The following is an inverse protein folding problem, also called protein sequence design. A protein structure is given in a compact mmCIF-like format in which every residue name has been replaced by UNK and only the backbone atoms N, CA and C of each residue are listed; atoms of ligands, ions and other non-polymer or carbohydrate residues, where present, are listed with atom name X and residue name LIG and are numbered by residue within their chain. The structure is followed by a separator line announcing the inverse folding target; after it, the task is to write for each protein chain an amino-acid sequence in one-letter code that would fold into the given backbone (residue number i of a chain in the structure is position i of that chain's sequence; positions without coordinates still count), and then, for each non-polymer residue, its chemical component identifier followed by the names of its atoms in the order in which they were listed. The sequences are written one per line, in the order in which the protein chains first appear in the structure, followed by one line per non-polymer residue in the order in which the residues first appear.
data_IF_763475522955
#
_entry.id   IF_763475522955
#
_cell.length_a   1.000
_cell.length_b   1.000
_cell.length_c   1.000
_cell.angle_alpha   90.00
_cell.angle_beta   90.00
_cell.angle_gamma   90.00
#
_symmetry.space_group_name_H-M   'P 1'
#
loop_
_entity.id
_entity.type
_entity.pdbx_description
1 polymer ?
#
# COMPACT_ATOMS: atom_id res chain seq x y z
N UNK A 1 12.72 5.36 18.22
CA UNK A 1 13.01 6.96 18.32
C UNK A 1 12.80 7.39 17.10
N UNK A 2 14.31 7.26 16.15
CA UNK A 2 13.82 8.09 14.75
C UNK A 2 13.01 7.34 14.18
N UNK A 3 13.24 6.03 13.77
CA UNK A 3 11.84 5.25 12.58
C UNK A 3 10.74 5.44 13.25
N UNK A 4 10.10 5.59 14.59
CA UNK A 4 8.66 5.85 14.70
C UNK A 4 8.59 7.24 14.68
N UNK A 5 9.08 8.19 14.78
CA UNK A 5 8.53 9.75 14.50
C UNK A 5 8.82 9.78 12.08
N UNK A 6 9.57 8.56 12.17
CA UNK A 6 9.33 8.67 9.92
C UNK A 6 7.93 8.43 9.98
N UNK A 7 7.57 7.14 10.54
CA UNK A 7 6.40 6.23 10.34
C UNK A 7 5.53 7.62 10.53
N UNK A 8 5.22 7.84 11.91
CA UNK A 8 4.16 8.76 11.99
C UNK A 8 4.24 10.00 10.88
N UNK A 9 4.80 10.36 10.41
CA UNK A 9 4.86 11.19 9.73
C UNK A 9 4.22 11.08 7.97
N UNK A 10 4.89 9.60 7.68
CA UNK A 10 4.52 8.82 6.42
C UNK A 10 2.62 8.83 6.28
N UNK A 11 2.74 8.17 7.14
CA UNK A 11 1.13 8.08 7.92
C UNK A 11 0.12 9.30 7.89
N UNK A 12 0.49 10.06 8.47
CA UNK A 12 0.20 11.95 8.38
C UNK A 12 0.15 12.01 6.53
N UNK A 13 1.16 12.09 5.45
CA UNK A 13 1.35 12.22 4.21
C UNK A 13 0.33 11.07 3.41
N UNK A 14 -0.16 10.00 4.04
CA UNK A 14 -0.66 8.74 3.69
C UNK A 14 -2.36 9.50 3.33
N UNK A 15 -2.67 9.77 4.74
CA UNK A 15 -4.35 10.63 5.32
C UNK A 15 -4.61 11.73 4.27
N UNK A 16 -3.85 12.50 4.01
CA UNK A 16 -3.88 13.67 3.36
C UNK A 16 -4.06 12.92 1.38
N UNK A 17 -2.87 12.18 1.04
CA UNK A 17 -3.48 11.54 -0.27
C UNK A 17 -4.69 10.82 -0.54
N UNK A 18 -5.34 10.50 0.49
CA UNK A 18 -6.40 9.54 0.46
C UNK A 18 -7.79 10.64 0.56
N UNK A 19 -7.19 11.59 1.40
CA UNK A 19 -8.63 12.95 1.34
C UNK A 19 -8.29 13.46 -0.30
N UNK A 20 -7.15 13.56 -0.58
CA UNK A 20 -6.76 14.31 -1.96
C UNK A 20 -7.88 13.84 -3.10
N UNK A 21 -7.60 11.83 -3.10
CA UNK A 21 -8.44 10.61 -4.08
C UNK A 21 -9.64 10.96 -3.66
N UNK A 22 -10.39 10.83 -2.54
CA UNK A 22 -11.80 11.25 -2.30
C UNK A 22 -12.14 12.32 -2.99
N UNK A 23 -11.75 13.54 -3.11
CA UNK A 23 -11.81 14.87 -3.41
C UNK A 23 -11.66 14.38 -4.64
N UNK A 24 -10.63 13.81 -5.73
CA UNK A 24 -10.96 14.24 -7.25
C UNK A 24 -11.81 12.80 -7.88
N UNK A 25 -12.66 11.97 -6.63
CA UNK A 25 -13.44 11.20 -7.07
C UNK A 25 -14.41 11.83 -7.09
N UNK A 26 -15.02 12.91 -6.82
CA UNK A 26 -16.06 13.90 -6.59
C UNK A 26 -16.36 14.49 -8.03
N UNK A 27 -14.98 14.57 -8.86
CA UNK A 27 -15.45 14.80 -10.00
C UNK A 27 -15.14 13.60 -11.49
N UNK A 28 -15.91 12.94 -10.80
CA UNK A 28 -16.00 11.85 -11.70
C UNK A 28 -17.27 11.35 -12.02
N UNK A 29 -18.01 11.37 -12.88
CA UNK A 29 -19.27 10.28 -13.42
C UNK A 29 -19.41 8.88 -13.12
N UNK A 30 -20.96 9.01 -12.99
CA UNK A 30 -21.09 7.74 -12.26
C UNK A 30 -21.02 6.60 -13.74
N UNK A 31 -20.69 5.24 -13.52
CA UNK A 31 -20.82 4.61 -12.19
C UNK A 31 -18.78 4.97 -11.48
N UNK A 32 -18.00 5.17 -12.36
CA UNK A 32 -16.81 4.97 -11.76
C UNK A 32 -16.87 5.83 -10.57
N UNK A 33 -17.23 6.79 -10.28
CA UNK A 33 -17.60 7.82 -9.05
C UNK A 33 -17.61 6.66 -7.80
N UNK A 34 -18.62 5.79 -7.98
CA UNK A 34 -19.09 4.83 -6.69
C UNK A 34 -18.28 3.60 -6.53
N UNK A 35 -17.63 3.42 -7.57
CA UNK A 35 -16.81 2.26 -7.40
C UNK A 35 -15.49 3.11 -6.82
N UNK A 36 -15.11 4.19 -7.07
CA UNK A 36 -13.90 4.82 -6.49
C UNK A 36 -13.86 4.72 -5.37
N UNK A 37 -15.33 5.52 -4.82
CA UNK A 37 -15.48 5.36 -3.52
C UNK A 37 -15.30 4.53 -2.83
N UNK A 38 -16.01 3.50 -3.20
CA UNK A 38 -15.63 2.67 -2.27
C UNK A 38 -15.00 1.93 -2.05
N UNK A 39 -14.15 1.25 -3.35
CA UNK A 39 -12.72 1.21 -3.38
C UNK A 39 -11.68 2.31 -2.13
N UNK A 40 -11.91 3.36 -2.23
CA UNK A 40 -11.22 4.45 -1.26
C UNK A 40 -12.01 4.08 0.31
N UNK A 41 -13.11 3.94 0.64
CA UNK A 41 -13.52 3.21 1.68
C UNK A 41 -12.66 2.46 2.65
N UNK A 42 -12.39 1.07 1.72
CA UNK A 42 -12.01 -0.26 1.84
C UNK A 42 -10.61 0.37 2.31
N UNK A 43 -9.83 1.27 1.74
CA UNK A 43 -8.48 1.22 1.71
C UNK A 43 -8.18 2.14 2.94
N UNK A 44 -9.18 2.85 3.48
CA UNK A 44 -8.90 3.33 4.77
C UNK A 44 -9.21 2.85 6.02
N UNK A 45 -10.14 1.78 5.59
CA UNK A 45 -10.13 0.79 6.69
C UNK A 45 -8.86 -0.09 6.97
N UNK A 46 -8.26 -0.42 5.68
CA UNK A 46 -7.12 -1.38 5.81
C UNK A 46 -5.87 -0.33 6.40
N UNK A 47 -5.99 0.92 6.01
CA UNK A 47 -4.83 1.96 6.75
C UNK A 47 -5.33 2.03 8.49
N UNK A 48 -6.17 1.98 8.59
CA UNK A 48 -6.62 2.05 10.37
C UNK A 48 -6.00 0.62 10.98
N UNK A 49 -6.46 -0.38 10.43
CA UNK A 49 -6.41 -1.43 11.00
C UNK A 49 -4.10 -1.79 10.85
N UNK A 50 -3.68 -1.39 9.99
CA UNK A 50 -2.50 -1.06 9.87
C UNK A 50 -2.10 -0.06 10.95
N UNK A 51 -2.65 0.80 11.71
CA UNK A 51 -2.48 1.60 11.98
C UNK A 51 -2.08 1.14 13.57
N UNK A 52 -3.08 0.42 13.56
CA UNK A 52 -3.45 -0.31 15.29
C UNK A 52 -2.93 -1.39 15.69
N UNK A 53 -2.45 -1.86 14.47
CA UNK A 53 -1.39 -3.20 14.64
C UNK A 53 0.43 -2.36 14.87
N UNK A 54 0.13 -1.20 14.20
CA UNK A 54 1.83 -0.54 14.17
C UNK A 54 1.89 -0.10 15.69
N UNK A 55 0.29 0.65 16.44
CA UNK A 55 0.41 1.47 17.40
C UNK A 55 0.78 0.51 18.36
N UNK A 56 0.67 -1.09 18.58
CA UNK A 56 0.65 -2.22 19.13
C UNK A 56 -0.75 -2.30 20.55
N UNK A 57 -1.51 -1.55 20.11
CA UNK A 57 -3.15 -2.02 20.20
C UNK A 57 -3.44 -3.79 19.95
N UNK A 58 -3.92 -4.06 20.63
CA UNK A 58 -4.35 -5.72 20.56
C UNK A 58 -5.85 -5.27 19.58
N UNK A 59 -5.31 -5.82 18.14
CA UNK A 59 -6.79 -5.62 17.27
C UNK A 59 -7.28 -7.11 17.59
N UNK A 60 -8.34 -7.26 18.15
CA UNK A 60 -9.12 -8.40 18.01
C UNK A 60 -8.89 -9.09 16.62
N UNK A 61 -8.27 -10.00 16.36
CA UNK A 61 -8.69 -11.06 14.91
C UNK A 61 -9.90 -11.07 14.46
N UNK A 62 -10.49 -10.13 13.55
CA UNK A 62 -11.35 -9.82 12.44
C UNK A 62 -10.73 -11.04 11.03
N UNK A 63 -11.61 -11.91 11.37
CA UNK A 63 -12.48 -13.02 10.43
C UNK A 63 -12.14 -11.96 8.64
N UNK A 64 -11.48 -11.76 7.83
CA UNK A 64 -11.20 -11.16 7.12
C UNK A 64 -11.16 -12.34 6.11
N UNK A 65 -12.32 -12.25 5.18
CA UNK A 65 -12.92 -13.41 4.71
C UNK A 65 -12.15 -12.59 2.89
N UNK A 66 -11.53 -14.46 2.76
CA UNK A 66 -10.32 -14.52 1.95
C UNK A 66 -10.24 -13.15 0.95
N UNK A 67 -9.47 -12.31 0.93
CA UNK A 67 -8.63 -11.91 -0.35
C UNK A 67 -7.53 -13.10 -0.25
N UNK A 68 -7.61 -13.66 -1.31
CA UNK A 68 -6.87 -14.46 -2.25
C UNK A 68 -5.06 -13.40 -2.70
N UNK A 69 -4.58 -13.32 -1.53
CA UNK A 69 -3.52 -12.66 -1.84
C UNK A 69 -2.42 -14.76 -2.61
N UNK A 70 -1.54 -14.33 -3.76
CA UNK A 70 -0.71 -15.27 -4.19
C UNK A 70 0.14 -15.69 -3.26
N UNK A 71 0.72 -16.91 -3.02
CA UNK A 71 0.78 -17.50 -1.89
C UNK A 71 2.00 -17.96 -2.82
N UNK A 72 3.21 -17.10 -2.32
CA UNK A 72 4.75 -17.45 -2.65
C UNK A 72 4.80 -18.41 -2.19
N UNK A 73 5.05 -19.48 -2.69
CA UNK A 73 5.89 -20.91 -2.26
C UNK A 73 7.41 -20.70 -2.48
N UNK A 74 7.63 -21.09 -0.86
CA UNK A 74 9.11 -21.01 -0.30
C UNK A 74 9.09 -22.44 -0.79
N UNK A 75 10.23 -22.62 -1.75
CA UNK A 75 10.84 -23.63 -1.89
C UNK A 75 12.61 -23.47 -1.52
N UNK A 76 13.29 -24.45 -1.01
CA UNK A 76 14.47 -24.17 -0.81
C UNK A 76 15.65 -24.58 -1.21
N UNK A 77 16.77 -23.95 -1.73
CA UNK A 77 18.09 -24.00 -2.10
C UNK A 77 18.25 -24.48 -4.01
N UNK A 78 18.96 -23.55 -3.70
CA UNK A 78 20.25 -24.00 -4.59
C UNK A 78 20.20 -23.98 -6.22
N UNK A 79 20.82 -22.81 -7.21
CA UNK A 79 21.73 -22.54 -8.05
C UNK A 79 22.26 -21.41 -7.99
N UNK A 80 23.13 -20.99 -7.47
CA UNK A 80 24.13 -19.54 -8.19
C UNK A 80 24.04 -19.34 -9.68
N UNK A 81 23.55 -18.11 -10.14
CA UNK A 81 25.00 -17.10 -10.41
C UNK A 81 24.19 -16.17 -11.60
N UNK A 82 25.10 -15.08 -11.51
CA UNK A 82 25.44 -13.90 -12.01
C UNK A 82 24.92 -12.96 -12.10
N UNK A 83 24.25 -11.73 -11.66
CA UNK A 83 24.66 -10.28 -11.83
C UNK A 83 23.60 -10.11 -13.49
N UNK A 84 22.74 -8.79 -12.93
CA UNK A 84 22.89 -7.65 -13.59
C UNK A 84 22.12 -6.64 -12.64
N UNK A 85 22.40 -6.24 -11.41
CA UNK A 85 21.50 -4.95 -10.95
C UNK A 85 20.73 -3.85 -11.96
N UNK A 86 19.44 -3.69 -12.42
CA UNK A 86 18.74 -2.91 -13.54
C UNK A 86 18.14 -1.25 -11.99
N UNK A 87 19.47 -0.46 -12.28
CA UNK A 87 19.29 0.41 -11.71
C UNK A 87 18.46 1.51 -12.57
N UNK A 88 18.19 2.31 -12.00
CA UNK A 88 16.93 3.27 -12.78
C UNK A 88 18.02 4.63 -12.77
N UNK A 89 18.88 4.22 -13.86
CA UNK A 89 19.79 5.42 -14.27
C UNK A 89 20.08 5.27 -16.10
N UNK A 90 19.16 4.11 -16.53
CA UNK A 90 19.92 4.18 -17.95
C UNK A 90 18.78 4.47 -19.03
N UNK A 91 18.23 5.86 -19.16
CA UNK A 91 17.31 6.25 -19.48
C UNK A 91 18.18 7.52 -20.05
N UNK A 92 19.23 7.77 -20.79
CA UNK A 92 19.59 8.58 -21.69
C UNK A 92 19.37 8.45 -23.03
N UNK A 93 18.36 8.95 -24.08
CA UNK A 93 19.02 8.68 -25.46
C UNK A 93 20.01 9.71 -25.87
N UNK A 94 20.96 9.10 -26.69
CA UNK A 94 21.88 9.96 -27.51
C UNK A 94 21.85 9.56 -28.98
N UNK A 95 21.57 10.83 -29.69
CA UNK A 95 21.51 11.36 -31.17
C UNK A 95 21.83 10.60 -31.55
#
# INVERSE_FOLDING_TARGET
MAQEASFARDLGYLDKFLTNLKTHAGSLAEPQRGELVKLLDEEVQRWDRIKALLSGVAVAPQETASASAPAVKTAPAQAERAGKGWTVGSLMPKA
#
